data_IF_150665604562
#
_entry.id   IF_150665604562
#
_cell.length_a   1.000
_cell.length_b   1.000
_cell.length_c   1.000
_cell.angle_alpha   90.00
_cell.angle_beta   90.00
_cell.angle_gamma   90.00
#
_symmetry.space_group_name_H-M   'P 1'
#
loop_
_entity.id
_entity.type
_entity.pdbx_description
1 polymer ?
#
# COMPACT_ATOMS: atom_id res chain seq x y z
N UNK A 1 14.38 15.01 -30.30
CA UNK A 1 15.50 13.29 -30.87
C UNK A 1 14.18 12.84 -29.72
N UNK A 2 13.37 11.78 -30.54
CA UNK A 2 12.89 11.10 -30.21
C UNK A 2 13.64 9.89 -30.52
N UNK A 3 14.18 9.18 -28.69
CA UNK A 3 14.57 8.34 -28.43
C UNK A 3 13.83 6.75 -29.39
N UNK A 4 14.40 5.91 -29.79
CA UNK A 4 13.41 4.95 -30.20
C UNK A 4 13.21 4.06 -29.29
N UNK A 5 11.93 3.82 -28.59
CA UNK A 5 11.85 3.17 -27.64
C UNK A 5 12.44 1.71 -28.00
N UNK A 6 12.96 1.31 -26.69
CA UNK A 6 13.25 -0.08 -27.02
C UNK A 6 12.27 -1.13 -27.31
N UNK A 7 11.79 -1.63 -28.49
CA UNK A 7 10.49 -2.46 -28.78
C UNK A 7 10.99 -3.70 -27.67
N UNK A 8 10.07 -3.87 -26.31
CA UNK A 8 9.59 -5.03 -25.33
C UNK A 8 8.89 -6.26 -26.06
N UNK A 9 10.25 -6.47 -26.61
CA UNK A 9 9.46 -7.81 -27.80
C UNK A 9 9.52 -8.96 -26.87
N UNK A 10 10.33 -9.05 -26.36
CA UNK A 10 10.56 -10.30 -25.23
C UNK A 10 10.05 -10.11 -24.31
N UNK A 11 8.89 -9.56 -23.22
CA UNK A 11 8.35 -9.61 -22.85
C UNK A 11 7.09 -10.30 -22.53
N UNK A 12 7.28 -11.25 -21.24
CA UNK A 12 6.64 -12.09 -20.76
C UNK A 12 5.48 -12.47 -20.11
N UNK A 13 5.80 -11.36 -19.22
CA UNK A 13 5.06 -11.18 -17.94
C UNK A 13 5.34 -9.58 -17.64
N UNK A 14 4.05 -8.78 -16.84
CA UNK A 14 3.87 -7.54 -16.74
C UNK A 14 3.54 -7.17 -15.26
N UNK A 15 4.27 -6.89 -14.54
CA UNK A 15 3.81 -6.13 -13.23
C UNK A 15 2.95 -4.87 -12.88
N UNK A 16 1.86 -4.53 -13.28
CA UNK A 16 1.44 -3.76 -12.79
C UNK A 16 1.26 -3.00 -11.36
N UNK A 17 2.66 -2.01 -10.73
CA UNK A 17 2.32 -1.82 -8.77
C UNK A 17 2.45 -0.86 -9.24
N UNK A 18 1.57 1.10 -9.71
CA UNK A 18 1.58 1.99 -9.81
C UNK A 18 0.04 2.54 -10.07
N UNK A 19 0.17 3.54 -9.82
CA UNK A 19 -0.95 4.68 -9.36
C UNK A 19 -0.80 5.80 -9.81
N UNK A 20 -2.15 7.09 -9.84
CA UNK A 20 -1.87 8.54 -9.91
C UNK A 20 -2.97 8.72 -8.75
N UNK A 21 -2.58 9.39 -8.11
CA UNK A 21 -3.51 10.38 -7.16
C UNK A 21 -4.00 11.32 -8.11
N UNK A 22 -5.26 11.76 -7.58
CA UNK A 22 -6.45 13.01 -8.38
C UNK A 22 -7.51 13.22 -7.41
N UNK A 23 -7.67 14.67 -7.61
CA UNK A 23 -8.53 15.45 -6.59
C UNK A 23 -9.98 14.50 -6.46
N UNK A 24 -10.21 13.75 -7.01
CA UNK A 24 -11.58 13.17 -7.19
C UNK A 24 -11.59 11.82 -7.80
N UNK A 25 -12.47 10.74 -6.72
CA UNK A 25 -12.47 9.27 -7.86
C UNK A 25 -13.00 8.91 -9.39
N UNK A 26 -13.96 10.45 -9.80
CA UNK A 26 -13.66 10.72 -11.18
C UNK A 26 -13.04 10.89 -11.61
N UNK A 27 -12.02 11.73 -11.34
CA UNK A 27 -10.31 11.55 -12.05
C UNK A 27 -9.50 10.19 -11.93
N UNK A 28 -9.57 10.17 -10.67
CA UNK A 28 -8.80 8.54 -10.38
C UNK A 28 -9.01 7.75 -10.74
N UNK A 29 -10.43 7.24 -11.53
CA UNK A 29 -10.83 6.12 -12.75
C UNK A 29 -10.55 6.76 -14.26
N UNK A 30 -10.41 7.92 -14.48
CA UNK A 30 -10.28 8.25 -15.69
C UNK A 30 -8.26 8.60 -16.06
N UNK A 31 -7.90 8.84 -15.25
CA UNK A 31 -6.39 9.00 -15.46
C UNK A 31 -5.99 7.00 -15.18
N UNK A 32 -6.15 6.58 -13.79
CA UNK A 32 -5.79 5.40 -14.09
C UNK A 32 -5.95 4.04 -14.56
N UNK A 33 -7.27 4.22 -14.85
CA UNK A 33 -7.43 3.02 -16.49
C UNK A 33 -6.97 3.94 -17.52
N UNK A 34 -6.38 4.83 -18.05
CA UNK A 34 -5.57 5.85 -19.35
C UNK A 34 -4.44 4.91 -19.08
N UNK A 35 -3.52 5.40 -17.93
CA UNK A 35 -2.61 4.36 -17.80
C UNK A 35 -2.24 2.99 -18.41
N UNK A 36 -3.28 2.56 -17.53
CA UNK A 36 -3.39 0.76 -17.97
C UNK A 36 -3.25 0.49 -19.30
N UNK A 37 -4.57 1.14 -19.73
CA UNK A 37 -5.29 0.89 -21.03
C UNK A 37 -3.84 1.41 -22.02
N UNK A 38 -2.29 2.55 -21.94
CA UNK A 38 -1.55 2.91 -22.46
C UNK A 38 -0.51 1.30 -22.50
N UNK A 39 -0.47 1.15 -21.54
CA UNK A 39 0.66 -0.30 -21.53
C UNK A 39 0.23 -1.30 -22.05
N UNK A 40 -1.20 -1.80 -21.81
CA UNK A 40 -1.56 -2.71 -22.03
C UNK A 40 -1.40 -2.77 -23.94
N UNK A 41 -2.10 -1.49 -24.46
CA UNK A 41 -1.66 -0.83 -25.88
C UNK A 41 -0.39 -1.08 -26.42
N UNK A 42 0.56 -0.60 -25.67
CA UNK A 42 1.62 -0.97 -25.95
C UNK A 42 2.43 -2.50 -26.04
N UNK A 43 1.61 -3.19 -25.03
CA UNK A 43 2.65 -4.23 -25.34
C UNK A 43 1.92 -5.49 -25.83
N UNK A 44 0.83 -5.39 -25.87
CA UNK A 44 -0.09 -6.65 -26.48
C UNK A 44 0.28 -6.76 -27.56
N UNK A 45 0.07 -5.80 -28.84
CA UNK A 45 0.24 -5.75 -30.09
C UNK A 45 2.53 -6.30 -30.29
N UNK A 46 3.26 -5.72 -29.03
CA UNK A 46 4.72 -5.79 -29.71
C UNK A 46 5.19 -6.99 -28.82
N UNK A 47 4.64 -7.65 -28.32
CA UNK A 47 5.51 -8.87 -27.59
C UNK A 47 4.33 -10.47 -27.75
N UNK A 48 5.13 -10.72 -28.83
CA UNK A 48 4.32 -12.32 -29.12
C UNK A 48 4.79 -13.17 -28.04
N UNK A 49 5.19 -13.44 -27.47
CA UNK A 49 5.71 -13.80 -26.25
C UNK A 49 4.63 -13.73 -24.58
N UNK A 50 3.80 -12.84 -24.96
CA UNK A 50 3.16 -12.37 -23.84
C UNK A 50 2.41 -13.20 -22.91
N UNK A 51 2.42 -13.71 -21.50
CA UNK A 51 1.99 -14.26 -21.04
C UNK A 51 0.65 -14.38 -19.98
N UNK A 52 1.23 -13.41 -19.14
CA UNK A 52 0.78 -12.92 -17.78
C UNK A 52 0.53 -11.58 -17.62
N UNK A 53 -0.22 -11.20 -16.71
CA UNK A 53 -0.54 -10.02 -16.44
C UNK A 53 -1.17 -9.62 -15.00
N UNK A 54 -0.21 -9.34 -13.83
CA UNK A 54 -0.10 -9.34 -12.38
C UNK A 54 -0.56 -7.49 -12.55
N UNK A 55 -1.64 -7.38 -11.86
CA UNK A 55 -2.36 -6.10 -11.65
C UNK A 55 -2.65 -5.92 -10.34
N UNK A 56 -1.99 -4.84 -9.29
CA UNK A 56 -1.59 -4.67 -7.89
C UNK A 56 -3.17 -3.25 -7.92
N UNK A 57 -4.04 -3.59 -7.11
CA UNK A 57 -5.07 -2.66 -7.12
C UNK A 57 -4.78 -2.91 -5.54
N UNK A 58 -5.53 -3.16 -4.36
CA UNK A 58 -6.10 -3.47 -3.09
C UNK A 58 -6.94 -3.17 -2.13
N UNK A 59 -7.03 -3.34 -0.95
CA UNK A 59 -7.96 -3.52 0.26
C UNK A 59 -9.50 -2.12 -0.63
N UNK A 60 -8.91 -1.05 -0.64
CA UNK A 60 -10.08 -0.09 -1.21
C UNK A 60 -11.31 -0.81 -2.43
N UNK A 61 -10.86 -2.13 -2.83
CA UNK A 61 -12.05 -2.69 -3.38
C UNK A 61 -13.32 -2.81 -2.72
N UNK A 62 -12.98 -3.23 -1.48
CA UNK A 62 -14.04 -3.20 -0.58
C UNK A 62 -14.59 -2.56 0.35
N UNK A 63 -13.78 -1.13 0.85
CA UNK A 63 -14.31 -0.13 1.52
C UNK A 63 -14.52 1.16 0.34
N UNK A 64 -14.40 1.25 -0.66
CA UNK A 64 -14.47 2.35 -1.31
C UNK A 64 -13.34 2.97 -1.78
N UNK A 65 -13.68 4.40 -3.08
CA UNK A 65 -12.39 4.67 -2.56
C UNK A 65 -12.29 6.09 -1.68
N UNK A 66 -11.35 6.85 -1.78
CA UNK A 66 -10.64 7.65 -0.15
C UNK A 66 -11.86 9.01 -0.19
N UNK A 67 -12.53 9.27 -1.14
CA UNK A 67 -13.98 10.22 -0.97
C UNK A 67 -15.31 9.40 -0.01
N UNK A 68 -14.93 8.21 -0.09
CA UNK A 68 -16.04 7.49 0.32
C UNK A 68 -15.61 6.57 1.83
N UNK A 69 -14.77 7.46 2.39
CA UNK A 69 -14.29 6.65 3.65
C UNK A 69 -15.37 7.48 4.68
N UNK A 70 -15.94 7.01 5.59
CA UNK A 70 -16.76 7.14 6.88
C UNK A 70 -18.09 7.24 6.00
N UNK A 71 -18.60 7.28 4.86
CA UNK A 71 -19.86 7.78 4.04
C UNK A 71 -20.44 6.40 3.26
N UNK A 72 -19.55 5.34 3.46
CA UNK A 72 -20.12 4.54 2.75
C UNK A 72 -19.94 2.91 3.23
N UNK A 73 -21.28 2.22 3.55
CA UNK A 73 -21.20 1.00 4.32
C UNK A 73 -20.94 0.11 3.32
N UNK A 74 -19.66 -0.43 3.74
CA UNK A 74 -18.66 -1.46 2.93
C UNK A 74 -19.53 -2.75 3.66
N UNK A 75 -18.73 -4.28 2.77
CA UNK A 75 -19.73 -5.09 3.80
C UNK A 75 -18.88 -5.60 5.09
N UNK A 76 -19.10 -6.18 5.64
CA UNK A 76 -19.23 -7.21 7.23
C UNK A 76 -17.39 -7.68 6.74
N UNK A 77 -16.33 -7.69 7.49
CA UNK A 77 -15.21 -7.85 7.61
C UNK A 77 -14.89 -9.45 8.01
N UNK A 78 -14.29 -10.50 8.03
CA UNK A 78 -13.06 -10.40 6.89
C UNK A 78 -13.31 -10.52 5.69
N UNK A 79 -12.60 -9.63 4.49
CA UNK A 79 -13.08 -9.26 3.61
C UNK A 79 -12.39 -10.74 2.38
N UNK A 80 -13.05 -11.51 1.41
CA UNK A 80 -13.26 -12.19 0.66
C UNK A 80 -13.44 -11.77 -1.09
N UNK A 81 -12.50 -12.73 -2.11
CA UNK A 81 -12.60 -11.98 -3.03
C UNK A 81 -13.88 -12.22 -4.12
N UNK A 82 -14.78 -13.09 -3.62
CA UNK A 82 -16.11 -13.20 -4.09
C UNK A 82 -17.46 -12.15 -3.41
N UNK A 83 -16.96 -11.10 -2.54
CA UNK A 83 -17.44 -10.49 -2.14
C UNK A 83 -18.10 -9.36 -3.83
N UNK A 84 -19.12 -8.81 -3.99
CA UNK A 84 -19.61 -8.36 -5.05
C UNK A 84 -19.09 -6.22 -4.83
N UNK A 85 -18.67 -5.44 -6.40
CA UNK A 85 -18.42 -4.54 -5.87
C UNK A 85 -19.23 -3.60 -5.43
N UNK A 86 -18.96 -2.57 -4.50
CA UNK A 86 -19.75 -1.52 -4.46
C UNK A 86 -20.21 -0.82 -5.07
N UNK A 87 -21.43 -0.33 -5.03
CA UNK A 87 -22.16 0.94 -5.56
C UNK A 87 -21.76 1.80 -5.59
N UNK A 88 -20.32 2.06 -5.60
CA UNK A 88 -19.74 3.48 -6.07
C UNK A 88 -18.41 3.64 -6.94
N UNK A 89 -18.19 4.60 -7.10
CA UNK A 89 -17.13 4.77 -7.97
C UNK A 89 -15.56 4.82 -7.20
N UNK A 90 -14.96 3.65 -8.22
CA UNK A 90 -13.23 2.75 -7.90
C UNK A 90 -12.80 2.97 -8.97
N UNK A 91 -11.42 3.45 -9.06
CA UNK A 91 -11.03 3.28 -10.04
C UNK A 91 -10.02 2.00 -10.14
N UNK A 92 -10.05 0.88 -9.10
CA UNK A 92 -9.89 -0.27 -8.78
C UNK A 92 -10.73 -1.44 -10.00
N UNK A 93 -12.21 -1.02 -9.87
CA UNK A 93 -13.02 -1.41 -10.97
C UNK A 93 -12.59 -1.37 -12.25
N UNK A 94 -12.54 0.36 -12.54
CA UNK A 94 -11.87 0.82 -14.30
C UNK A 94 -10.39 -0.39 -14.48
N UNK A 95 -9.71 -0.80 -13.61
CA UNK A 95 -8.72 -1.08 -14.26
C UNK A 95 -9.28 -2.58 -13.99
N UNK A 96 -9.33 -3.41 -13.08
CA UNK A 96 -10.11 -4.85 -13.64
C UNK A 96 -10.79 -4.68 -15.01
N UNK A 97 -11.92 -3.71 -15.35
CA UNK A 97 -12.26 -4.23 -16.45
C UNK A 97 -11.86 -3.62 -17.57
N UNK A 98 -10.95 -2.63 -17.83
CA UNK A 98 -10.06 -2.25 -18.96
C UNK A 98 -8.62 -3.08 -18.65
N UNK A 99 -8.14 -3.82 -18.71
CA UNK A 99 -7.75 -5.33 -18.49
C UNK A 99 -8.34 -6.42 -18.99
N UNK A 100 -9.37 -6.80 -18.35
CA UNK A 100 -10.42 -7.89 -18.76
C UNK A 100 -11.01 -7.44 -20.08
N UNK A 101 -11.43 -6.35 -20.48
CA UNK A 101 -11.55 -5.94 -22.01
C UNK A 101 -10.02 -5.69 -23.10
N UNK A 102 -9.11 -5.71 -22.73
CA UNK A 102 -8.17 -5.82 -23.62
C UNK A 102 -7.47 -7.32 -23.62
N UNK A 103 -7.71 -7.89 -22.57
CA UNK A 103 -7.19 -9.57 -22.66
C UNK A 103 -8.32 -10.30 -23.12
N UNK A 104 -9.39 -9.88 -23.57
CA UNK A 104 -10.35 -10.57 -24.32
C UNK A 104 -10.02 -11.82 -25.83
N UNK A 105 -9.22 -10.31 -26.82
CA UNK A 105 -9.19 -10.66 -27.82
C UNK A 105 -7.94 -12.15 -27.99
N UNK A 106 -7.44 -11.78 -26.94
CA UNK A 106 -6.16 -13.22 -26.46
C UNK A 106 -6.57 -14.23 -25.17
N UNK A 107 -7.61 -14.36 -25.11
CA UNK A 107 -8.59 -14.93 -24.37
C UNK A 107 -7.61 -16.63 -24.03
N UNK A 108 -7.16 -16.97 -23.38
CA UNK A 108 -6.44 -18.60 -23.25
C UNK A 108 -5.14 -18.31 -23.81
N UNK A 109 -5.14 -17.30 -24.38
CA UNK A 109 -3.41 -17.15 -24.89
C UNK A 109 -2.70 -16.05 -23.76
N UNK A 110 -3.29 -15.02 -22.99
CA UNK A 110 -2.93 -14.59 -21.78
C UNK A 110 -3.75 -14.31 -20.81
N UNK A 111 -2.82 -15.10 -19.32
CA UNK A 111 -3.89 -14.99 -18.44
C UNK A 111 -3.76 -13.81 -17.53
N UNK A 112 -4.38 -13.40 -16.20
CA UNK A 112 -3.80 -12.36 -16.00
C UNK A 112 -4.10 -12.86 -13.81
N UNK A 113 -3.61 -11.78 -13.01
CA UNK A 113 -4.18 -11.83 -12.07
C UNK A 113 -4.56 -10.76 -11.03
N UNK A 114 -5.20 -10.60 -9.89
CA UNK A 114 -5.35 -9.39 -9.23
C UNK A 114 -4.81 -9.43 -8.09
N UNK A 115 -3.98 -8.66 -7.54
CA UNK A 115 -3.58 -8.57 -6.05
C UNK A 115 -4.00 -7.87 -5.34
N UNK A 116 -4.71 -8.10 -4.14
CA UNK A 116 -5.43 -6.94 -3.40
C UNK A 116 -4.70 -6.58 -1.79
N UNK A 117 -3.47 -6.02 -1.88
CA UNK A 117 -2.87 -5.59 -0.83
C UNK A 117 -3.77 -4.96 0.60
N UNK A 118 -3.03 -4.81 1.62
CA UNK A 118 -3.82 -3.91 2.63
C UNK A 118 -2.80 -2.82 2.61
N UNK A 119 -2.65 -2.60 4.09
CA UNK A 119 -1.56 -1.42 4.06
C UNK A 119 -0.43 -2.16 3.92
N UNK A 120 0.62 -1.86 3.45
CA UNK A 120 1.84 -1.96 3.07
C UNK A 120 3.26 -2.14 3.83
N UNK A 121 3.85 -2.95 4.63
CA UNK A 121 4.83 -2.78 5.22
C UNK A 121 6.16 -2.97 4.01
N UNK A 122 6.94 -1.71 3.54
CA UNK A 122 7.93 -1.75 3.02
C UNK A 122 9.11 -0.90 2.34
N UNK A 123 9.76 -0.71 2.08
CA UNK A 123 10.54 0.37 2.07
C UNK A 123 10.47 1.07 0.48
N UNK A 124 10.09 2.41 -0.01
CA UNK A 124 10.36 3.14 -0.95
C UNK A 124 10.14 4.69 -0.26
N UNK A 125 11.45 5.31 -0.39
CA UNK A 125 11.18 6.81 -0.42
C UNK A 125 10.26 7.60 -1.34
N UNK A 126 10.10 6.97 -2.54
CA UNK A 126 9.45 8.02 -3.24
C UNK A 126 7.73 7.49 -3.68
N UNK A 127 7.81 6.37 -2.68
CA UNK A 127 5.97 5.93 -2.82
C UNK A 127 5.14 7.08 -1.93
N UNK A 128 4.07 7.07 -3.02
CA UNK A 128 3.04 8.16 -2.19
C UNK A 128 1.93 7.49 -0.97
N UNK A 129 2.16 5.96 -0.69
CA UNK A 129 1.76 5.57 0.52
C UNK A 129 2.63 4.83 1.43
N UNK A 130 3.08 5.57 1.86
CA UNK A 130 4.43 4.68 2.93
C UNK A 130 4.15 4.47 4.57
N UNK A 131 3.15 3.68 4.90
CA UNK A 131 3.17 3.47 6.23
C UNK A 131 4.03 3.45 7.13
N UNK A 132 4.88 2.53 7.15
CA UNK A 132 6.47 2.56 7.80
C UNK A 132 6.99 3.72 7.62
N UNK A 133 7.27 4.28 6.41
CA UNK A 133 8.65 5.48 6.57
C UNK A 133 8.05 6.15 7.12
N UNK A 134 6.57 6.69 6.83
CA UNK A 134 5.90 8.44 7.54
C UNK A 134 6.64 7.93 8.82
N UNK A 135 5.97 6.43 9.63
CA UNK A 135 5.96 6.24 10.87
C UNK A 135 7.33 6.78 11.49
N UNK A 136 8.54 6.12 10.64
CA UNK A 136 9.85 6.65 11.27
C UNK A 136 10.14 7.79 10.95
N UNK A 137 9.89 8.54 10.43
CA UNK A 137 9.98 10.22 10.19
C UNK A 137 9.18 10.99 11.24
N UNK A 138 8.08 10.42 11.48
CA UNK A 138 7.14 11.33 12.30
C UNK A 138 8.14 10.69 14.06
N UNK A 139 8.59 9.65 14.10
CA UNK A 139 9.29 8.92 15.34
C UNK A 139 10.72 9.78 15.45
N UNK A 140 11.37 9.88 14.13
CA UNK A 140 12.34 10.68 14.29
C UNK A 140 12.51 12.39 14.68
N UNK A 141 11.14 12.83 14.20
CA UNK A 141 11.15 14.17 14.87
C UNK A 141 10.67 14.60 16.11
N UNK A 142 9.63 13.21 16.22
CA UNK A 142 9.48 13.76 17.69
C UNK A 142 10.81 13.47 18.75
N UNK A 143 11.61 12.35 18.55
CA UNK A 143 12.87 12.10 19.05
C UNK A 143 13.92 13.97 18.59
N UNK A 144 13.84 14.29 17.73
CA UNK A 144 14.66 15.43 17.39
C UNK A 144 14.12 17.27 18.15
N UNK A 145 12.60 16.61 18.84
CA UNK A 145 11.94 17.76 19.53
C UNK A 145 11.82 17.47 20.79
N UNK A 146 12.28 16.55 21.31
CA UNK A 146 12.48 15.43 22.53
C UNK A 146 10.77 15.45 23.54
N UNK A 147 9.60 15.53 21.97
CA UNK A 147 8.16 14.98 22.24
C UNK A 147 8.00 13.70 22.39
N UNK A 148 7.16 13.32 23.63
CA UNK A 148 6.41 11.62 23.08
C UNK A 148 5.46 11.65 21.75
N UNK A 149 5.98 10.31 21.51
CA UNK A 149 5.51 9.73 20.48
C UNK A 149 3.88 9.59 20.11
N UNK A 150 3.32 10.23 20.25
CA UNK A 150 1.38 10.38 20.73
C UNK A 150 1.09 9.56 19.23
N UNK A 151 0.07 9.18 19.71
CA UNK A 151 -1.18 7.85 18.86
C UNK A 151 -2.42 9.29 18.40
N UNK A 152 -1.94 9.63 17.33
CA UNK A 152 -3.08 10.39 16.72
C UNK A 152 -4.84 9.79 16.03
N UNK A 153 -4.59 8.17 16.42
CA UNK A 153 -5.77 7.70 15.89
C UNK A 153 -7.04 7.44 16.54
N UNK A 154 -8.20 6.76 16.06
CA UNK A 154 -9.41 6.20 16.96
C UNK A 154 -9.27 5.25 17.80
N UNK A 155 -9.79 4.87 18.80
CA UNK A 155 -10.29 4.15 19.89
C UNK A 155 -10.19 2.71 19.47
N UNK A 156 -10.76 2.65 17.96
CA UNK A 156 -11.13 1.15 17.41
C UNK A 156 -9.71 0.71 16.82
N UNK A 157 -9.21 1.13 15.83
CA UNK A 157 -7.47 1.18 15.24
C UNK A 157 -6.60 0.80 16.82
N UNK A 158 -7.11 1.34 17.78
CA UNK A 158 -5.39 1.45 18.78
C UNK A 158 -6.04 -0.15 19.50
N UNK A 159 -7.43 -0.30 19.76
CA UNK A 159 -7.94 -1.57 20.80
C UNK A 159 -8.16 -2.76 19.74
N UNK A 160 -8.68 -2.67 18.58
CA UNK A 160 -8.92 -3.46 17.66
C UNK A 160 -8.01 -4.46 16.57
N UNK A 161 -8.10 -5.32 16.54
CA UNK A 161 -6.81 -5.90 15.24
C UNK A 161 -6.98 -5.37 13.87
N UNK A 162 -5.71 -5.39 13.46
CA UNK A 162 -5.21 -4.88 12.30
C UNK A 162 -4.19 -6.03 11.57
N UNK A 163 -4.07 -6.00 10.13
CA UNK A 163 -3.09 -6.31 9.54
C UNK A 163 -2.40 -6.13 8.47
N UNK A 164 -1.45 -6.47 8.05
CA UNK A 164 -0.24 -5.65 7.21
C UNK A 164 -0.30 -6.67 5.55
N UNK A 165 0.31 -5.87 4.78
CA UNK A 165 1.10 -6.75 3.41
C UNK A 165 2.34 -6.35 3.38
N UNK A 166 3.14 -7.14 3.78
CA UNK A 166 4.55 -7.36 3.07
C UNK A 166 5.08 -6.79 1.85
N UNK A 167 5.96 -6.04 1.68
CA UNK A 167 6.06 -5.63 0.32
C UNK A 167 6.45 -6.96 -0.49
N UNK A 168 7.99 -7.74 0.22
CA UNK A 168 8.16 -8.86 -0.37
C UNK A 168 7.28 -10.06 -0.58
N UNK A 169 6.43 -9.92 0.61
CA UNK A 169 5.33 -11.01 0.64
C UNK A 169 4.09 -10.81 -0.90
N UNK A 170 4.52 -9.73 -0.98
CA UNK A 170 3.49 -9.02 -2.51
C UNK A 170 4.21 -9.25 -3.81
N UNK A 171 5.28 -9.04 -3.77
CA UNK A 171 6.08 -9.84 -4.81
C UNK A 171 6.03 -11.01 -4.95
N UNK A 172 6.44 -11.53 -4.11
CA UNK A 172 6.21 -12.97 -4.17
C UNK A 172 4.76 -13.76 -4.50
N UNK A 173 3.89 -13.37 -3.74
CA UNK A 173 2.50 -13.56 -4.24
C UNK A 173 2.41 -13.24 -5.99
N UNK A 174 2.60 -12.08 -6.78
CA UNK A 174 2.72 -11.63 -7.77
C UNK A 174 3.40 -12.73 -8.72
N UNK A 175 4.74 -13.33 -8.02
CA UNK A 175 5.59 -14.27 -8.87
C UNK A 175 4.92 -15.36 -8.93
N UNK A 176 4.24 -15.85 -8.12
CA UNK A 176 3.65 -17.13 -7.83
C UNK A 176 2.34 -17.15 -8.63
N UNK A 177 1.38 -16.08 -8.71
CA UNK A 177 0.05 -15.95 -10.04
C UNK A 177 1.28 -16.10 -11.22
N UNK A 178 2.27 -15.25 -11.35
CA UNK A 178 2.38 -15.59 -13.04
C UNK A 178 2.99 -16.59 -13.53
N UNK A 179 3.44 -17.68 -12.63
CA UNK A 179 3.53 -18.71 -12.55
C UNK A 179 3.05 -19.86 -12.85
N UNK A 180 1.91 -20.01 -11.48
CA UNK A 180 1.25 -21.00 -11.11
C UNK A 180 -0.04 -21.64 -11.73
N UNK A 181 -0.36 -22.37 -12.03
CA UNK A 181 -1.28 -22.69 -13.22
C UNK A 181 -3.05 -22.36 -12.19
N UNK A 182 -2.75 -22.81 -11.43
CA UNK A 182 -3.77 -22.67 -10.61
C UNK A 182 -4.22 -20.96 -10.00
N UNK A 183 -3.44 -20.37 -10.40
CA UNK A 183 -3.31 -19.07 -9.94
C UNK A 183 -4.33 -18.06 -10.80
N UNK A 184 -4.34 -18.59 -12.29
CA UNK A 184 -4.64 -17.71 -13.71
C UNK A 184 -6.00 -17.17 -13.51
N UNK A 185 -6.29 -16.29 -13.93
CA UNK A 185 -7.41 -15.12 -14.19
C UNK A 185 -8.28 -15.47 -13.09
N UNK A 186 -7.94 -14.68 -12.06
CA UNK A 186 -8.53 -14.55 -10.27
C UNK A 186 -7.69 -13.83 -9.57
N UNK A 187 -8.80 -13.16 -8.52
CA UNK A 187 -8.05 -12.14 -7.48
C UNK A 187 -7.77 -12.46 -6.45
N UNK A 188 -6.86 -12.25 -5.73
CA UNK A 188 -6.56 -13.20 -4.58
C UNK A 188 -6.33 -11.55 -3.89
N UNK A 189 -6.66 -11.74 -2.32
CA UNK A 189 -5.89 -11.01 -1.09
C UNK A 189 -4.68 -11.07 -1.02
N UNK A 190 -3.66 -10.24 -0.41
CA UNK A 190 -2.86 -10.45 0.44
C UNK A 190 -2.45 -9.62 1.52
N UNK A 191 -2.08 -10.48 1.84
CA UNK A 191 -1.65 -9.83 4.03
C UNK A 191 -0.98 -11.01 4.52
N UNK A 192 -0.33 -10.63 5.55
CA UNK A 192 0.81 -11.08 5.81
C UNK A 192 0.28 -12.75 6.93
N UNK A 193 -0.80 -12.87 7.23
CA UNK A 193 -1.45 -14.52 7.60
C UNK A 193 -1.60 -14.56 9.39
N UNK A 194 -1.46 -13.09 9.73
CA UNK A 194 -1.72 -12.87 10.99
C UNK A 194 -2.03 -11.32 11.50
N UNK A 195 -2.69 -10.95 12.90
CA UNK A 195 -2.87 -9.83 12.89
C UNK A 195 -2.39 -9.06 14.46
N UNK A 196 -2.15 -8.25 14.66
CA UNK A 196 -1.88 -7.14 15.17
C UNK A 196 -2.23 -6.52 15.96
N UNK A 197 -1.98 -5.31 16.88
CA UNK A 197 -2.51 -4.34 17.44
C UNK A 197 -1.57 -3.20 17.58
N UNK A 198 -1.99 -1.98 17.04
CA UNK A 198 -1.22 -0.80 16.81
C UNK A 198 -0.87 -0.14 18.46
N UNK A 199 -1.45 -0.43 19.79
CA UNK A 199 -1.12 -0.25 20.65
C UNK A 199 0.37 -1.36 21.04
N UNK A 200 0.44 -1.92 20.41
CA UNK A 200 1.60 -3.38 20.25
C UNK A 200 3.17 -2.43 19.73
N UNK A 201 2.65 -2.04 18.48
CA UNK A 201 3.41 -2.06 17.48
C UNK A 201 4.11 -0.38 17.85
N UNK A 202 3.00 0.45 18.25
CA UNK A 202 3.80 1.63 18.62
C UNK A 202 4.45 1.72 20.15
N UNK A 203 4.85 1.13 20.68
CA UNK A 203 5.62 1.01 21.50
C UNK A 203 7.00 0.18 21.00
N UNK A 204 6.90 -0.98 19.89
CA UNK A 204 8.15 -1.50 19.34
C UNK A 204 8.70 0.21 18.64
N UNK A 205 7.74 0.87 17.85
CA UNK A 205 7.86 2.04 16.84
C UNK A 205 8.86 2.81 18.01
N UNK A 206 8.58 3.27 19.46
CA UNK A 206 8.87 3.77 20.22
C UNK A 206 10.26 2.86 20.69
N UNK A 207 10.27 2.30 21.33
CA UNK A 207 11.68 1.83 21.40
C UNK A 207 12.65 1.83 19.97
N UNK A 208 12.25 1.14 18.60
CA UNK A 208 12.87 1.44 17.62
C UNK A 208 13.93 2.86 17.56
N UNK A 209 13.14 4.30 17.84
CA UNK A 209 13.89 5.12 17.86
C UNK A 209 14.38 5.85 19.48
N UNK A 210 13.79 5.22 20.19
CA UNK A 210 14.44 5.56 22.02
C UNK A 210 13.21 6.35 21.96
N UNK A 211 12.37 6.87 22.06
CA UNK A 211 10.96 8.06 22.18
C UNK A 211 10.13 7.26 23.37
N UNK A 212 9.52 8.05 24.15
CA UNK A 212 8.32 7.49 25.01
C UNK A 212 7.23 7.38 24.08
N UNK A 213 6.43 6.17 24.41
CA UNK A 213 5.25 5.84 23.68
C UNK A 213 3.96 6.88 24.59
N UNK A 214 3.16 7.57 23.67
CA UNK A 214 2.05 8.34 24.23
C UNK A 214 0.61 7.22 23.61
N UNK A 215 -0.01 6.17 24.14
CA UNK A 215 -1.15 5.98 23.91
C UNK A 215 -2.42 6.98 23.61
N UNK A 216 -3.28 6.18 23.02
CA UNK A 216 -4.58 6.67 22.67
C UNK A 216 -5.42 7.20 24.66
N UNK A 217 -5.57 8.52 24.46
CA UNK A 217 -6.05 9.22 25.80
C UNK A 217 -7.40 9.80 25.56
N UNK A 218 -8.34 9.16 24.81
CA UNK A 218 -9.65 9.71 24.69
C UNK A 218 -9.83 10.43 23.35
N UNK A 219 -11.09 10.54 22.72
CA UNK A 219 -11.47 11.15 21.73
C UNK A 219 -10.65 12.51 21.82
N UNK A 220 -10.83 13.12 23.10
CA UNK A 220 -10.26 14.67 23.18
C UNK A 220 -8.44 14.74 22.77
N UNK A 221 -8.18 13.73 22.84
CA UNK A 221 -6.86 13.67 22.67
C UNK A 221 -6.40 13.45 21.01
N UNK A 222 -6.99 13.21 20.34
CA UNK A 222 -6.83 12.86 18.73
C UNK A 222 -6.49 13.90 17.99
N UNK A 223 -6.16 14.07 17.13
CA UNK A 223 -5.29 14.98 16.12
C UNK A 223 -4.81 14.31 14.75
N UNK A 224 -4.84 15.64 14.31
CA UNK A 224 -4.36 15.24 12.59
C UNK A 224 -2.72 15.42 12.58
N UNK A 225 -2.04 14.23 12.35
CA UNK A 225 -0.42 14.44 12.00
C UNK A 225 -0.14 15.27 10.82
N UNK A 226 -1.30 15.71 9.85
CA UNK A 226 -1.08 16.60 8.63
C UNK A 226 -0.97 17.97 9.04
N UNK A 227 -1.77 18.00 9.96
CA UNK A 227 -1.83 19.56 10.69
C UNK A 227 -0.45 19.55 11.74
N UNK A 228 -0.19 18.54 12.45
CA UNK A 228 1.13 18.86 13.52
C UNK A 228 2.00 18.74 12.77
N UNK A 229 2.17 18.36 11.29
CA UNK A 229 3.82 18.46 11.25
C UNK A 229 4.16 19.68 10.12
N UNK A 230 2.71 20.37 10.17
CA UNK A 230 3.00 21.86 9.28
C UNK A 230 4.21 22.43 9.84
N UNK A 231 5.13 22.97 8.88
CA UNK A 231 6.42 23.75 9.04
C UNK A 231 7.55 22.89 9.86
N UNK A 232 7.39 21.96 9.83
CA UNK A 232 8.64 21.01 10.25
C UNK A 232 9.45 21.05 9.04
N UNK A 233 9.47 21.48 7.94
CA UNK A 233 10.39 21.48 7.05
C UNK A 233 11.52 21.51 6.98
N UNK A 234 12.10 22.94 7.64
CA UNK A 234 13.31 23.35 7.78
C UNK A 234 13.77 22.15 8.95
N UNK A 235 13.40 21.66 9.74
CA UNK A 235 13.86 20.98 10.84
C UNK A 235 14.02 19.36 10.81
N UNK A 236 13.42 18.76 9.18
CA UNK A 236 13.65 17.60 8.70
C UNK A 236 15.12 17.96 8.10
N UNK A 237 15.09 18.74 7.01
CA UNK A 237 15.77 19.63 6.48
C UNK A 237 17.70 19.62 6.98
N UNK A 238 17.54 20.15 8.60
CA UNK A 238 18.56 20.03 9.39
C UNK A 238 19.02 18.30 10.03
N UNK A 239 17.84 17.80 10.41
CA UNK A 239 17.80 16.14 10.78
C UNK A 239 18.85 15.98 9.43
N UNK A 240 18.58 15.53 8.46
CA UNK A 240 18.69 15.35 6.61
C UNK A 240 20.60 15.46 6.74
N UNK A 241 20.80 16.81 7.25
CA UNK A 241 22.22 17.45 6.86
C UNK A 241 22.86 16.95 8.29
N UNK A 242 22.78 17.03 9.40
CA UNK A 242 23.67 16.62 10.52
C UNK A 242 23.49 15.31 10.87
N UNK A 243 22.92 14.50 10.18
CA UNK A 243 22.82 12.84 10.41
C UNK A 243 23.24 11.99 8.93
N UNK A 244 23.66 13.29 7.72
CA UNK A 244 24.17 12.80 6.52
C UNK A 244 23.15 11.82 5.95
N UNK A 245 21.79 12.14 6.09
CA UNK A 245 20.55 11.09 5.30
C UNK A 245 20.58 11.23 3.71
N UNK A 246 19.92 10.38 3.03
CA UNK A 246 19.45 10.69 1.82
C UNK A 246 18.95 12.03 1.85
N UNK A 247 19.21 12.76 0.76
CA UNK A 247 18.85 14.45 0.25
C UNK A 247 17.28 14.28 0.52
N UNK A 248 16.11 14.18 1.61
CA UNK A 248 14.31 14.21 0.79
C UNK A 248 14.34 15.50 1.56
N UNK A 249 12.90 15.72 0.93
CA UNK A 249 12.03 16.94 1.46
C UNK A 249 11.27 15.91 1.96
N UNK A 250 10.64 16.52 3.74
CA UNK A 250 9.41 16.07 4.00
C UNK A 250 8.21 15.89 3.76
N UNK A 251 7.54 16.43 2.82
CA UNK A 251 6.39 16.17 1.91
C UNK A 251 6.85 14.94 0.77
N UNK A 252 7.68 14.61 0.67
CA UNK A 252 8.10 13.10 -0.26
C UNK A 252 8.04 12.09 1.30
N UNK A 253 8.53 12.13 2.11
CA UNK A 253 9.02 10.86 2.61
C UNK A 253 7.47 10.90 4.27
N UNK A 254 6.93 12.09 4.21
CA UNK A 254 6.42 12.20 5.58
C UNK A 254 4.83 12.16 4.67
N UNK A 255 3.79 11.22 4.60
CA UNK A 255 2.61 10.76 3.60
C UNK A 255 1.36 10.75 5.04
N UNK A 256 1.54 12.16 5.64
CA UNK A 256 0.66 12.33 6.83
C UNK A 256 -0.54 12.13 6.60
N UNK A 257 -1.46 12.80 5.50
CA UNK A 257 -2.78 12.50 5.18
C UNK A 257 -3.09 10.73 5.41
N UNK A 258 -1.82 9.91 4.46
CA UNK A 258 -2.73 8.55 4.29
C UNK A 258 -2.36 7.73 5.91
N UNK A 259 -1.87 8.33 6.91
CA UNK A 259 -1.55 8.00 8.03
C UNK A 259 -2.66 8.29 8.92
N UNK A 260 -2.88 9.60 9.05
CA UNK A 260 -4.27 9.90 9.45
C UNK A 260 -5.71 9.21 8.83
N UNK A 261 -5.60 9.01 7.30
CA UNK A 261 -6.66 7.88 6.79
C UNK A 261 -7.01 6.31 7.56
N UNK A 262 -5.77 6.13 7.31
CA UNK A 262 -5.79 4.60 8.00
C UNK A 262 -5.95 4.76 9.45
N UNK A 263 -5.48 5.55 10.46
CA UNK A 263 -5.84 5.86 11.85
C UNK A 263 -7.10 6.21 12.08
N UNK A 264 -8.45 6.45 11.39
CA UNK A 264 -9.13 6.92 11.60
C UNK A 264 -10.08 6.41 10.99
N UNK A 265 -10.14 4.95 10.40
CA UNK A 265 -11.24 3.93 9.68
C UNK A 265 -12.03 3.26 11.14
N UNK A 266 -12.90 2.32 10.39
CA UNK A 266 -13.36 1.04 11.32
C UNK A 266 -12.34 -0.21 11.03
N UNK A 267 -12.67 -1.10 11.72
CA UNK A 267 -11.82 -2.56 11.73
C UNK A 267 -12.35 -2.93 10.64
N UNK A 268 -11.25 -2.97 9.61
CA UNK A 268 -11.03 -3.74 8.02
C UNK A 268 -10.04 -5.15 8.27
N UNK A 269 -10.41 -5.80 7.89
CA UNK A 269 -9.66 -7.60 7.72
C UNK A 269 -9.60 -7.75 6.95
N UNK A 270 -8.89 -9.30 6.08
CA UNK A 270 -8.97 -9.27 5.00
C UNK A 270 -8.58 -11.04 5.48
N UNK A 271 -9.09 -12.14 4.66
CA UNK A 271 -8.70 -13.58 4.54
C UNK A 271 -7.81 -13.90 3.28
N UNK A 272 -6.89 -14.63 3.68
CA UNK A 272 -5.67 -15.53 2.80
C UNK A 272 -6.15 -16.90 2.26
N UNK A 273 -8.02 -17.16 2.98
CA UNK A 273 -8.30 -18.59 2.23
C UNK A 273 -7.78 -18.86 1.36
N UNK A 274 -8.03 -18.30 0.17
CA UNK A 274 -8.65 -17.88 -1.51
C UNK A 274 -6.80 -17.97 -2.09
N UNK A 275 -6.16 -17.42 -1.17
CA UNK A 275 -4.77 -17.61 -1.95
C UNK A 275 -4.20 -19.09 -1.32
N UNK A 276 -4.43 -19.27 0.34
CA UNK A 276 -3.66 -20.67 0.90
C UNK A 276 -4.73 -21.64 -0.14
N UNK A 277 -5.76 -22.00 -0.87
CA UNK A 277 -6.69 -22.77 -1.27
C UNK A 277 -5.95 -23.37 -2.35
N UNK A 278 -5.66 -22.05 -3.18
CA UNK A 278 -5.13 -22.12 -4.68
C UNK A 278 -3.18 -22.42 -4.06
N UNK A 279 -2.73 -22.40 -3.22
CA UNK A 279 -1.58 -23.03 -2.94
C UNK A 279 -0.57 -22.31 -2.59
N UNK A 280 -0.90 -20.38 -2.14
CA UNK A 280 -0.02 -19.86 -1.90
C UNK A 280 -0.08 -19.76 -0.29
N UNK A 281 0.65 -20.36 -0.09
CA UNK A 281 1.13 -20.40 1.45
C UNK A 281 2.28 -19.47 2.45
N UNK A 282 2.50 -18.61 1.59
CA UNK A 282 3.44 -17.28 2.23
C UNK A 282 2.90 -16.76 3.34
N UNK A 283 3.75 -16.34 3.94
CA UNK A 283 2.96 -15.55 5.40
C UNK A 283 4.32 -14.91 5.70
N UNK A 284 4.26 -13.58 7.00
CA UNK A 284 5.21 -12.92 7.05
C UNK A 284 4.38 -12.70 8.68
N UNK A 285 5.67 -13.05 9.90
CA UNK A 285 5.07 -12.57 11.07
C UNK A 285 4.92 -10.93 11.08
N UNK A 286 4.58 -10.42 11.13
CA UNK A 286 3.92 -8.86 10.87
C UNK A 286 4.84 -7.91 12.30
N UNK A 287 5.22 -8.52 13.10
CA UNK A 287 6.51 -7.78 13.84
C UNK A 287 7.31 -7.89 13.70
N UNK A 288 7.84 -8.77 13.21
CA UNK A 288 9.55 -8.80 12.19
C UNK A 288 8.97 -8.30 11.02
N UNK A 289 8.40 -8.19 9.91
CA UNK A 289 8.06 -7.56 8.78
C UNK A 289 8.17 -6.13 9.67
N UNK A 290 7.25 -5.37 10.37
CA UNK A 290 7.72 -3.92 10.88
C UNK A 290 9.30 -3.41 11.00
N UNK A 291 9.63 -4.23 11.75
CA UNK A 291 10.93 -3.93 12.67
C UNK A 291 12.13 -4.07 11.54
N UNK A 292 12.32 -5.07 10.43
CA UNK A 292 12.79 -5.02 9.27
C UNK A 292 12.79 -3.86 8.33
N UNK A 293 11.39 -3.45 8.14
CA UNK A 293 11.23 -2.17 6.98
C UNK A 293 11.49 -1.42 7.78
N UNK A 294 11.57 -0.77 9.44
CA UNK A 294 12.29 -0.25 9.95
C UNK A 294 13.68 0.08 9.75
N UNK A 295 14.27 -0.96 9.96
CA UNK A 295 16.02 -1.24 9.97
C UNK A 295 16.39 -0.96 8.44
N UNK A 296 15.44 -1.43 7.53
CA UNK A 296 15.84 -0.57 6.35
C UNK A 296 15.58 0.79 5.71
N UNK A 297 14.79 1.23 6.07
CA UNK A 297 14.47 2.83 6.17
C UNK A 297 16.12 3.70 7.20
N UNK A 298 16.47 2.80 7.94
CA UNK A 298 17.83 3.23 8.97
C UNK A 298 18.93 2.71 7.90
N UNK A 299 19.04 1.43 7.38
CA UNK A 299 20.09 1.31 6.60
C UNK A 299 20.61 2.21 5.50
N UNK A 300 19.39 2.38 4.94
CA UNK A 300 19.49 3.35 3.22
C UNK A 300 19.42 4.94 3.51
N UNK A 301 19.50 5.18 4.83
CA UNK A 301 19.61 6.64 5.63
C UNK A 301 18.69 7.54 5.22
N UNK A 302 17.71 6.93 4.98
CA UNK A 302 16.57 7.76 5.13
C UNK A 302 16.07 8.56 6.60
N UNK A 303 15.83 7.53 7.54
CA UNK A 303 16.20 8.52 8.68
C UNK A 303 17.38 7.63 9.47
N UNK A 304 18.25 8.62 10.67
CA UNK A 304 18.99 8.49 11.80
C UNK A 304 18.65 6.73 12.38
#
# INVERSE_FOLDING_TARGET
MSWPSSPLLDVTHLFYVTWTDRQSESENITANGAMLRNVLAAILPSAPNFQHFCLQTGRKHYIGGFDSYGKLTFHEPPFHEDLPRLPSPNFYYAQEDALLESLRPREGAVSWSVHRPTHIFGFSPSSRMNLVGTLCVYATLCKREREPLRWPGNRIIWEGFSDASDADLIAEQHIWAAVDPYAKNEAFNCSNGDVFKWKHFWKILAGQFGVEAVGYRGEEGRFKLEEAMKGKDELWEQIVTENQLAPTKLEQVGNWWFLDAIFNIDEVLDTMNKSKEHGFVGFRNTEKSFISWIDKMKAYKIVP
#
